data_IF_382593205515
#
_entry.id   IF_382593205515
#
_cell.length_a   1.000
_cell.length_b   1.000
_cell.length_c   1.000
_cell.angle_alpha   90.00
_cell.angle_beta   90.00
_cell.angle_gamma   90.00
#
_symmetry.space_group_name_H-M   'P 1'
#
loop_
_entity.id
_entity.type
_entity.pdbx_description
1 polymer ?
#
# COMPACT_ATOMS: atom_id res chain seq x y z
N UNK A 1 -2.98 -8.14 -27.13
CA UNK A 1 -1.14 -8.89 -28.08
C UNK A 1 -0.74 -7.85 -26.58
N UNK A 2 0.11 -8.05 -25.80
CA UNK A 2 1.40 -7.58 -24.90
C UNK A 2 2.48 -7.41 -25.51
N UNK A 3 2.96 -6.10 -25.30
CA UNK A 3 4.07 -5.39 -25.92
C UNK A 3 5.46 -5.61 -25.11
N UNK A 4 5.41 -4.87 -23.61
CA UNK A 4 6.34 -5.18 -22.55
C UNK A 4 6.13 -5.22 -21.14
N UNK A 5 6.37 -5.84 -20.24
CA UNK A 5 6.69 -5.45 -19.18
C UNK A 5 7.55 -4.50 -17.96
N UNK A 6 7.13 -3.81 -17.50
CA UNK A 6 7.63 -2.76 -16.78
C UNK A 6 7.78 -2.94 -15.20
N UNK A 7 8.38 -3.47 -14.47
CA UNK A 7 8.41 -3.79 -12.90
C UNK A 7 9.23 -2.61 -12.76
N UNK A 8 8.92 -2.83 -11.12
CA UNK A 8 9.18 -1.29 -10.66
C UNK A 8 11.01 -2.33 -9.93
N UNK A 9 11.77 -0.98 -10.18
CA UNK A 9 13.32 -1.15 -10.21
C UNK A 9 13.71 -2.04 -8.67
N UNK A 10 13.19 -1.53 -7.89
CA UNK A 10 13.50 -1.96 -6.23
C UNK A 10 12.74 -3.35 -5.98
N UNK A 11 11.66 -3.68 -7.04
CA UNK A 11 11.11 -4.93 -6.64
C UNK A 11 12.37 -6.25 -6.85
N UNK A 12 13.02 -6.95 -5.24
CA UNK A 12 13.42 -8.37 -5.93
C UNK A 12 13.15 -9.42 -4.79
N UNK A 13 11.74 -10.36 -5.75
CA UNK A 13 11.51 -11.43 -4.19
C UNK A 13 12.50 -11.96 -2.96
N UNK A 14 13.81 -11.92 -3.28
CA UNK A 14 14.98 -12.74 -2.64
C UNK A 14 15.96 -12.11 -1.56
N UNK A 15 15.67 -10.85 -1.73
CA UNK A 15 16.30 -9.55 -1.10
C UNK A 15 16.25 -9.74 0.40
N UNK A 16 15.19 -10.39 0.84
CA UNK A 16 14.92 -10.66 2.35
C UNK A 16 15.51 -11.86 2.97
N UNK A 17 16.29 -12.80 2.05
CA UNK A 17 16.94 -13.72 2.59
C UNK A 17 17.76 -13.54 3.55
N UNK A 18 18.67 -12.46 3.82
CA UNK A 18 19.83 -12.00 4.70
C UNK A 18 19.03 -11.96 6.12
N UNK A 19 17.40 -11.93 6.56
CA UNK A 19 16.89 -11.43 7.35
C UNK A 19 15.69 -12.63 7.39
N UNK A 20 15.52 -14.01 7.07
CA UNK A 20 14.86 -14.84 7.11
C UNK A 20 13.76 -15.03 6.43
N UNK A 21 13.85 -13.59 5.36
CA UNK A 21 12.25 -13.48 4.49
C UNK A 21 12.28 -14.41 3.18
N UNK A 22 12.15 -15.60 3.17
CA UNK A 22 12.48 -15.89 1.63
C UNK A 22 11.20 -15.31 0.63
N UNK A 23 10.50 -14.54 0.99
CA UNK A 23 9.65 -13.96 -0.62
C UNK A 23 9.37 -12.44 0.00
N UNK A 24 10.17 -11.31 -0.19
CA UNK A 24 10.51 -10.29 -0.12
C UNK A 24 9.51 -9.17 -1.04
N UNK A 25 8.41 -8.92 -0.21
CA UNK A 25 7.59 -8.41 -1.83
C UNK A 25 7.61 -6.79 -1.89
N UNK A 26 8.48 -6.35 -1.15
CA UNK A 26 8.57 -4.53 -1.45
C UNK A 26 8.97 -4.54 -2.61
N UNK A 27 7.81 -2.87 -2.86
CA UNK A 27 7.91 -2.62 -4.20
C UNK A 27 7.02 -3.75 -5.49
N UNK A 28 6.40 -4.90 -4.81
CA UNK A 28 5.79 -5.96 -6.06
C UNK A 28 4.46 -5.20 -7.04
N UNK A 29 4.83 -4.24 -7.67
CA UNK A 29 3.66 -3.82 -8.85
C UNK A 29 4.77 -3.45 -10.40
N UNK A 30 3.85 -4.00 -11.04
CA UNK A 30 4.45 -3.82 -12.63
C UNK A 30 3.48 -3.10 -13.63
N UNK A 31 3.65 -2.54 -14.07
CA UNK A 31 2.82 -1.87 -15.72
C UNK A 31 3.28 -2.77 -16.87
N UNK A 32 1.77 -3.22 -17.37
CA UNK A 32 1.55 -4.20 -18.48
C UNK A 32 1.25 -3.45 -20.00
N UNK A 33 2.20 -2.73 -20.74
CA UNK A 33 1.65 -1.82 -21.89
C UNK A 33 1.33 -2.87 -22.93
N UNK A 34 0.70 -2.67 -23.60
CA UNK A 34 -0.11 -3.54 -24.70
C UNK A 34 0.45 -2.97 -26.07
N UNK A 35 0.34 -3.85 -26.90
CA UNK A 35 0.76 -2.83 -28.45
C UNK A 35 -0.24 -2.39 -28.73
N UNK A 36 -1.91 -2.11 -28.28
CA UNK A 36 -2.27 -1.38 -29.39
C UNK A 36 -3.32 -0.43 -27.92
N UNK A 37 -4.08 0.38 -28.63
CA UNK A 37 -4.57 1.41 -27.32
C UNK A 37 -6.24 0.47 -27.10
N UNK A 38 -6.43 0.69 -25.93
CA UNK A 38 -7.40 -0.02 -25.48
C UNK A 38 -8.91 1.16 -25.27
N UNK A 39 -9.57 1.54 -26.71
CA UNK A 39 -10.43 2.82 -27.12
C UNK A 39 -10.59 3.32 -25.82
N UNK A 40 -11.00 4.59 -26.04
CA UNK A 40 -11.20 5.27 -24.97
C UNK A 40 -13.11 5.33 -24.48
N UNK A 41 -13.84 4.78 -25.32
CA UNK A 41 -15.15 4.69 -25.29
C UNK A 41 -15.72 2.76 -25.07
N UNK A 42 -16.73 2.96 -23.95
CA UNK A 42 -17.42 1.16 -23.96
C UNK A 42 -16.88 0.63 -23.16
N UNK A 43 -16.86 -0.57 -23.01
CA UNK A 43 -16.18 -1.39 -22.50
C UNK A 43 -14.73 -2.20 -23.19
N UNK A 44 -13.54 -1.62 -22.28
CA UNK A 44 -13.49 -1.72 -20.59
C UNK A 44 -12.98 0.00 -20.43
N UNK A 45 -13.25 0.29 -19.03
CA UNK A 45 -13.04 1.23 -18.69
C UNK A 45 -11.79 1.53 -17.70
N UNK A 46 -11.34 2.84 -17.84
CA UNK A 46 -10.07 3.36 -17.06
C UNK A 46 -10.34 3.45 -15.74
N UNK A 47 -9.70 2.78 -14.39
CA UNK A 47 -10.09 3.13 -13.35
C UNK A 47 -8.63 4.48 -12.99
N UNK A 48 -9.76 5.11 -12.05
CA UNK A 48 -8.53 6.34 -11.30
C UNK A 48 -7.51 6.07 -10.80
N UNK A 49 -6.14 6.76 -11.02
CA UNK A 49 -5.01 6.36 -10.42
C UNK A 49 -4.85 7.77 -9.40
N UNK A 50 -4.40 7.54 -8.01
CA UNK A 50 -3.97 8.75 -7.31
C UNK A 50 -2.84 9.53 -7.63
N UNK A 51 -2.95 10.86 -7.08
CA UNK A 51 -2.05 12.28 -7.19
C UNK A 51 -2.11 12.20 -8.78
N UNK A 52 -3.16 11.88 -9.55
CA UNK A 52 -3.32 12.94 -11.21
C UNK A 52 -4.54 13.99 -10.83
N UNK A 53 -4.65 14.40 -11.66
CA UNK A 53 -5.72 15.91 -12.17
C UNK A 53 -7.03 14.95 -12.66
N UNK A 54 -6.84 14.06 -13.04
CA UNK A 54 -8.39 12.64 -13.37
C UNK A 54 -8.62 12.33 -11.76
N UNK A 55 -7.77 12.29 -11.18
CA UNK A 55 -8.17 11.82 -9.39
C UNK A 55 -8.89 12.90 -9.09
N UNK A 56 -8.48 14.16 -9.02
CA UNK A 56 -8.83 15.46 -8.96
C UNK A 56 -10.49 16.01 -9.09
N UNK A 57 -10.57 15.52 -10.83
CA UNK A 57 -11.61 15.92 -11.26
C UNK A 57 -12.74 14.22 -10.37
N UNK A 58 -12.54 13.21 -10.21
CA UNK A 58 -13.04 12.27 -9.54
C UNK A 58 -13.41 12.30 -8.05
N UNK A 59 -12.91 13.43 -7.43
CA UNK A 59 -13.13 13.90 -6.01
C UNK A 59 -14.09 14.85 -6.19
N UNK A 60 -14.01 15.82 -7.26
CA UNK A 60 -14.28 17.08 -7.52
C UNK A 60 -13.50 18.09 -6.88
N UNK A 61 -12.01 17.98 -6.59
CA UNK A 61 -11.27 18.62 -6.10
C UNK A 61 -10.84 19.62 -7.01
N UNK A 62 -10.22 20.71 -6.55
CA UNK A 62 -10.22 22.34 -7.07
C UNK A 62 -8.83 21.72 -8.14
N UNK A 63 -8.73 22.17 -9.15
CA UNK A 63 -7.22 22.06 -9.87
C UNK A 63 -5.92 22.86 -9.06
N UNK A 64 -4.92 22.16 -9.65
CA UNK A 64 -3.82 22.36 -8.49
C UNK A 64 -3.55 21.23 -7.01
N UNK A 65 -4.73 20.67 -6.68
CA UNK A 65 -5.15 19.74 -5.26
C UNK A 65 -3.83 19.19 -5.46
N UNK A 66 -2.98 18.82 -4.64
CA UNK A 66 -1.33 18.13 -4.62
C UNK A 66 -2.04 16.84 -4.31
N UNK A 67 -0.55 15.91 -4.40
CA UNK A 67 -0.92 14.36 -4.18
C UNK A 67 -0.79 14.11 -2.72
N UNK A 68 -0.82 15.19 -1.97
CA UNK A 68 -0.47 14.93 -0.19
C UNK A 68 -1.68 15.08 -0.06
N UNK A 69 -2.55 16.42 -0.28
CA UNK A 69 -3.81 16.67 -0.09
C UNK A 69 -4.90 15.23 -0.25
N UNK A 70 -4.63 14.80 -2.04
CA UNK A 70 -5.24 13.66 -2.37
C UNK A 70 -5.40 12.35 -1.69
N UNK A 71 -3.62 12.20 -1.25
CA UNK A 71 -3.30 11.34 -0.03
C UNK A 71 -4.30 10.96 1.66
N UNK A 72 -4.35 12.54 2.28
CA UNK A 72 -5.32 12.76 2.95
C UNK A 72 -6.28 12.50 2.81
N UNK A 73 -7.44 12.81 1.71
CA UNK A 73 -8.94 12.71 1.10
C UNK A 73 -9.03 11.22 1.83
N UNK A 74 -8.23 10.37 0.65
CA UNK A 74 -8.56 8.95 0.53
C UNK A 74 -8.13 7.94 1.30
N UNK A 75 -6.55 8.10 2.42
CA UNK A 75 -6.30 7.40 3.60
C UNK A 75 -6.25 8.33 4.64
N UNK A 76 -6.43 9.50 4.97
CA UNK A 76 -6.14 10.22 5.52
C UNK A 76 -7.03 9.80 7.03
N UNK A 77 -7.66 8.68 7.09
CA UNK A 77 -8.44 8.32 8.79
C UNK A 77 -7.91 7.04 9.06
N UNK A 78 -7.71 6.49 10.39
CA UNK A 78 -7.48 5.41 10.96
C UNK A 78 -7.83 3.89 10.35
N UNK A 79 -9.42 4.10 9.56
CA UNK A 79 -9.60 3.29 9.41
C UNK A 79 -10.17 3.77 8.38
N UNK A 80 -10.06 2.77 6.70
CA UNK A 80 -10.69 2.76 5.24
C UNK A 80 -11.18 2.21 4.77
N UNK A 81 -12.22 2.32 4.74
CA UNK A 81 -13.05 1.01 4.05
C UNK A 81 -12.60 1.15 2.51
N UNK A 82 -12.40 0.01 2.09
CA UNK A 82 -11.98 -0.20 0.59
C UNK A 82 -12.64 -1.77 0.17
N UNK A 83 -12.01 -2.09 -1.28
CA UNK A 83 -12.74 -2.81 -2.11
C UNK A 83 -11.48 -3.32 -2.71
N UNK A 84 -12.05 -4.63 -3.02
CA UNK A 84 -10.75 -5.38 -4.39
C UNK A 84 -12.16 -6.28 -5.06
N UNK A 85 -11.73 -6.50 -6.12
CA UNK A 85 -12.56 -7.83 -6.86
C UNK A 85 -12.12 -9.02 -6.75
N UNK A 86 -13.21 -10.11 -6.23
CA UNK A 86 -13.26 -11.43 -6.32
C UNK A 86 -12.44 -12.02 -7.84
N UNK A 87 -12.21 -13.51 -8.08
CA UNK A 87 -12.19 -13.92 -8.92
C UNK A 87 -13.82 -14.13 -10.04
N UNK A 88 -15.02 -14.41 -8.62
CA UNK A 88 -15.94 -14.61 -9.67
C UNK A 88 -16.63 -13.03 -9.92
N UNK A 89 -15.28 -12.01 -9.50
CA UNK A 89 -16.06 -10.19 -9.83
C UNK A 89 -17.36 -10.18 -8.95
N UNK A 90 -17.32 -10.33 -7.66
CA UNK A 90 -17.54 -9.72 -6.78
C UNK A 90 -17.02 -8.65 -5.98
N UNK A 91 -17.55 -7.89 -5.38
CA UNK A 91 -16.90 -6.75 -4.59
C UNK A 91 -16.59 -6.96 -3.79
N UNK A 92 -15.51 -7.05 -2.49
CA UNK A 92 -14.85 -8.01 -1.52
C UNK A 92 -14.61 -6.53 -0.93
N UNK A 93 -15.18 -6.32 -0.07
CA UNK A 93 -15.39 -4.83 1.26
C UNK A 93 -14.02 -5.47 2.14
N UNK A 94 -13.45 -4.35 2.90
CA UNK A 94 -12.01 -4.25 3.55
C UNK A 94 -11.87 -3.14 3.92
N UNK A 95 -10.90 -3.18 5.33
CA UNK A 95 -11.20 -1.80 6.10
C UNK A 95 -9.14 -1.79 5.74
N UNK A 96 -8.87 -0.68 5.42
CA UNK A 96 -7.35 -0.56 5.34
C UNK A 96 -6.90 0.80 6.65
N UNK A 97 -6.04 -0.37 7.45
CA UNK A 97 -5.77 0.66 8.91
C UNK A 97 -4.28 1.17 8.55
N UNK A 98 -4.83 2.91 8.83
CA UNK A 98 -3.74 3.53 8.66
C UNK A 98 -3.25 4.12 9.70
N UNK A 99 -1.67 5.05 9.87
CA UNK A 99 -1.56 5.74 11.19
C UNK A 99 -1.41 4.67 12.07
N UNK A 100 -2.01 4.98 13.77
CA UNK A 100 -1.79 3.77 14.82
C UNK A 100 -2.15 3.11 14.41
N UNK A 101 -3.38 2.57 14.08
CA UNK A 101 -3.67 1.38 13.45
C UNK A 101 -2.84 0.28 12.29
N UNK A 102 -2.26 1.30 11.72
CA UNK A 102 -1.00 0.29 10.42
C UNK A 102 -0.06 -0.61 11.80
N UNK A 103 0.49 0.08 12.55
CA UNK A 103 1.28 -0.87 13.11
C UNK A 103 0.43 -2.40 14.25
N UNK A 104 -0.38 -2.22 14.50
CA UNK A 104 -1.47 -3.27 14.73
C UNK A 104 -1.46 -4.36 13.72
N UNK A 105 -1.93 -3.64 12.41
CA UNK A 105 -2.49 -4.63 11.83
C UNK A 105 -1.27 -5.05 10.82
N UNK A 106 -0.06 -4.90 10.66
CA UNK A 106 1.26 -4.94 10.10
C UNK A 106 1.76 -6.27 10.97
N UNK A 107 2.16 -5.99 12.39
CA UNK A 107 2.31 -6.94 13.55
C UNK A 107 1.70 -8.58 13.10
N UNK A 108 -0.01 -8.07 12.45
CA UNK A 108 -0.65 -9.30 12.34
C UNK A 108 -0.10 -10.40 10.92
N UNK A 109 1.80 -9.88 10.40
CA UNK A 109 2.69 -10.40 9.38
C UNK A 109 3.37 -11.55 10.24
N UNK A 110 3.81 -11.15 11.85
CA UNK A 110 4.83 -11.86 12.54
C UNK A 110 4.51 -12.54 13.74
N UNK A 111 3.00 -12.51 13.73
CA UNK A 111 2.03 -12.82 15.06
C UNK A 111 2.94 -14.82 15.08
N UNK A 112 2.14 -15.48 16.20
CA UNK A 112 2.22 -16.51 16.15
C UNK A 112 1.06 -17.51 15.31
N UNK A 113 1.79 -18.39 14.40
CA UNK A 113 0.72 -19.07 13.61
C UNK A 113 1.13 -18.44 11.75
N UNK A 114 2.20 -17.86 11.95
CA UNK A 114 1.66 -16.82 10.70
C UNK A 114 3.10 -17.39 10.16
N UNK A 115 3.12 -16.69 8.22
CA UNK A 115 4.32 -17.44 7.64
C UNK A 115 5.49 -16.80 8.09
N UNK A 116 5.52 -15.29 8.63
CA UNK A 116 7.18 -14.76 9.30
C UNK A 116 6.98 -14.39 10.81
N UNK A 117 6.76 -15.73 11.63
CA UNK A 117 6.26 -15.65 13.13
C UNK A 117 7.68 -15.37 13.67
N UNK A 118 8.12 -14.55 14.40
CA UNK A 118 9.16 -13.97 15.47
C UNK A 118 9.78 -13.14 14.62
N UNK A 119 10.06 -12.72 13.74
CA UNK A 119 10.59 -11.61 12.23
C UNK A 119 10.20 -10.14 12.75
N UNK A 120 11.13 -9.36 12.91
CA UNK A 120 10.77 -8.03 12.87
C UNK A 120 9.39 -7.67 11.65
N UNK A 121 8.85 -6.68 12.38
CA UNK A 121 7.79 -6.56 11.59
C UNK A 121 8.47 -5.51 10.43
N UNK A 122 9.35 -4.89 10.44
CA UNK A 122 9.44 -3.79 9.57
C UNK A 122 10.61 -4.59 8.70
N UNK A 123 10.95 -6.08 8.73
CA UNK A 123 12.04 -6.80 7.68
C UNK A 123 11.21 -7.20 6.83
N UNK A 124 9.66 -7.73 7.22
CA UNK A 124 9.05 -8.21 6.48
C UNK A 124 7.97 -7.13 5.94
N UNK A 125 7.20 -6.21 6.76
CA UNK A 125 6.35 -5.56 6.18
C UNK A 125 6.68 -3.51 5.84
N UNK A 126 7.03 -3.40 4.72
CA UNK A 126 7.62 -2.40 4.52
C UNK A 126 6.73 -0.79 4.71
N UNK A 127 6.61 0.42 4.66
CA UNK A 127 6.08 1.13 4.92
C UNK A 127 5.32 1.39 3.20
N UNK A 128 5.60 0.45 2.01
CA UNK A 128 5.19 0.66 0.82
C UNK A 128 3.96 0.09 0.89
N UNK A 129 3.53 -0.47 1.95
CA UNK A 129 2.55 -1.73 1.98
C UNK A 129 0.97 -0.97 2.89
N UNK A 130 -0.14 -0.77 2.11
CA UNK A 130 -1.25 -0.70 2.86
C UNK A 130 -1.57 -1.97 3.39
N UNK A 131 -2.41 -1.78 4.29
CA UNK A 131 -2.89 -3.36 5.50
C UNK A 131 -4.41 -3.30 5.83
N UNK A 132 -5.08 -4.61 5.65
CA UNK A 132 -6.54 -4.86 5.83
C UNK A 132 -6.43 -6.08 6.66
N UNK A 133 -7.53 -7.14 7.28
CA UNK A 133 -8.05 -8.13 7.59
C UNK A 133 -8.74 -7.67 8.91
N UNK A 134 -9.54 -8.65 9.36
CA UNK A 134 -10.57 -8.52 10.50
C UNK A 134 -9.99 -8.68 11.92
N UNK A 135 -10.09 -7.18 12.36
CA UNK A 135 -9.81 -7.41 14.06
C UNK A 135 -10.63 -7.67 15.12
N UNK A 136 -10.37 -8.24 16.20
CA UNK A 136 -11.13 -8.57 17.07
C UNK A 136 -12.06 -8.05 17.25
N UNK A 137 -13.54 -8.10 17.72
CA UNK A 137 -14.47 -7.17 17.95
C UNK A 137 -14.69 -5.99 16.67
N UNK A 138 -14.35 -6.24 15.78
CA UNK A 138 -14.19 -5.43 14.57
C UNK A 138 -15.26 -5.97 13.38
N UNK A 139 -15.88 -5.32 12.31
CA UNK A 139 -16.67 -5.59 11.23
C UNK A 139 -16.02 -6.67 10.99
N UNK A 140 -16.77 -7.87 10.24
CA UNK A 140 -16.62 -8.41 9.06
C UNK A 140 -15.60 -7.53 7.44
N UNK A 141 -14.37 -8.65 7.26
CA UNK A 141 -13.81 -7.68 6.23
C UNK A 141 -13.13 -9.18 5.45
N UNK A 142 -13.36 -9.16 3.95
CA UNK A 142 -12.86 -9.91 3.40
C UNK A 142 -11.53 -10.44 3.34
N UNK A 143 -11.28 -11.80 2.45
CA UNK A 143 -9.39 -11.97 2.78
C UNK A 143 -9.62 -12.11 1.16
N UNK A 144 -8.39 -11.69 0.75
CA UNK A 144 -7.87 -12.12 -0.53
C UNK A 144 -7.13 -13.31 -0.66
N UNK A 145 -7.79 -13.91 -1.94
CA UNK A 145 -7.46 -15.44 -2.48
C UNK A 145 -6.23 -15.99 -3.41
N UNK A 146 -5.81 -16.87 -3.36
CA UNK A 146 -4.56 -16.63 -4.48
C UNK A 146 -5.27 -16.48 -5.63
N UNK A 147 -4.74 -16.17 -6.78
CA UNK A 147 -5.03 -15.55 -8.25
C UNK A 147 -5.89 -13.91 -8.25
N UNK A 148 -6.03 -13.44 -7.24
CA UNK A 148 -6.83 -11.93 -6.48
C UNK A 148 -5.50 -11.23 -6.73
N UNK A 149 -4.22 -12.28 -6.47
CA UNK A 149 -2.95 -10.85 -6.06
C UNK A 149 -2.62 -10.07 -7.77
N UNK A 150 -2.26 -9.08 -7.69
CA UNK A 150 -2.22 -7.88 -8.76
C UNK A 150 -3.61 -7.27 -9.31
N UNK A 151 -4.40 -7.69 -8.54
CA UNK A 151 -5.32 -7.43 -8.74
C UNK A 151 -5.63 -5.26 -7.77
N UNK A 152 -6.35 -4.93 -8.33
CA UNK A 152 -7.11 -3.87 -7.70
C UNK A 152 -7.54 -3.55 -6.04
N UNK A 153 -6.87 -2.64 -5.33
CA UNK A 153 -7.42 -1.90 -4.19
C UNK A 153 -7.81 -0.90 -4.41
N UNK A 154 -9.23 -0.18 -4.31
CA UNK A 154 -10.06 0.55 -5.18
C UNK A 154 -10.63 1.30 -3.23
N UNK A 155 -11.04 2.60 -3.44
CA UNK A 155 -12.38 3.01 -2.65
C UNK A 155 -13.47 3.88 -3.99
N UNK A 156 -14.77 3.76 -3.50
CA UNK A 156 -15.89 4.67 -3.84
C UNK A 156 -15.44 5.80 -3.35
N UNK A 157 -15.49 7.11 -4.15
CA UNK A 157 -15.33 8.36 -3.89
C UNK A 157 -16.46 8.76 -4.46
N UNK A 158 -17.57 9.30 -4.49
CA UNK A 158 -19.06 9.86 -5.13
C UNK A 158 -18.81 9.51 -6.66
N UNK A 159 -19.25 8.33 -6.36
CA UNK A 159 -19.61 7.32 -7.24
C UNK A 159 -18.45 7.21 -8.59
N UNK A 160 -17.16 7.10 -8.07
CA UNK A 160 -15.95 6.98 -8.77
C UNK A 160 -15.00 6.12 -8.24
N UNK A 161 -14.33 5.36 -8.95
CA UNK A 161 -13.49 4.76 -8.11
C UNK A 161 -12.31 4.77 -8.27
N UNK A 162 -11.24 4.91 -7.20
CA UNK A 162 -10.34 5.19 -7.23
C UNK A 162 -9.37 3.97 -6.41
N UNK A 163 -8.09 4.04 -7.55
CA UNK A 163 -7.08 2.53 -7.03
C UNK A 163 -6.34 3.40 -6.10
N UNK A 164 -6.06 3.02 -4.65
CA UNK A 164 -5.29 3.16 -4.06
C UNK A 164 -3.61 2.58 -3.39
N UNK A 165 -4.34 0.81 -4.41
CA UNK A 165 -3.59 -0.11 -3.95
C UNK A 165 -3.60 -1.32 -4.98
N UNK A 166 -2.18 -2.13 -5.01
CA UNK A 166 -2.33 -3.29 -5.65
C UNK A 166 -2.24 -4.47 -4.71
N UNK A 167 -3.11 -5.62 -4.68
CA UNK A 167 -3.03 -6.57 -4.03
C UNK A 167 -1.54 -7.76 -4.11
N UNK A 168 -1.08 -7.63 -2.77
CA UNK A 168 0.05 -8.25 -3.28
C UNK A 168 0.33 -9.50 -2.60
N UNK A 169 0.14 -9.55 -1.45
CA UNK A 169 0.39 -10.47 -0.13
C UNK A 169 -0.66 -10.61 0.68
N UNK A 170 -0.81 -11.71 1.36
CA UNK A 170 -1.55 -12.04 2.77
C UNK A 170 -1.20 -13.18 3.35
N UNK A 171 -1.78 -13.45 4.70
CA UNK A 171 -0.65 -14.63 5.83
C UNK A 171 -1.63 -15.74 5.84
N UNK A 172 -2.71 -15.76 4.97
CA UNK A 172 -3.90 -17.14 5.21
C UNK A 172 -4.52 -16.78 3.81
N UNK A 173 -4.83 -18.03 3.23
CA UNK A 173 -5.18 -18.69 2.40
C UNK A 173 -6.43 -18.96 2.40
N UNK A 174 -7.48 -17.60 2.28
CA UNK A 174 -9.39 -18.87 2.92
C UNK A 174 -9.92 -19.29 1.81
N UNK A 175 -8.95 -19.50 0.23
CA UNK A 175 -9.72 -20.26 -0.71
C UNK A 175 -8.93 -21.28 -1.12
N UNK A 176 -8.50 -21.79 0.17
CA UNK A 176 -7.61 -23.20 -0.26
C UNK A 176 -8.71 -24.31 -0.19
N UNK A 177 -8.13 -25.49 -1.70
CA UNK A 177 -8.94 -25.96 -1.97
C UNK A 177 -10.53 -25.96 -2.97
N UNK A 178 -10.31 -24.46 -3.47
CA UNK A 178 -11.14 -23.91 -4.61
C UNK A 178 -12.64 -24.57 -4.68
N UNK A 179 -13.05 -24.38 -3.40
CA UNK A 179 -14.47 -24.76 -2.47
C UNK A 179 -15.22 -23.77 -3.70
N UNK A 180 -16.42 -24.17 -3.99
CA UNK A 180 -17.51 -23.28 -4.27
C UNK A 180 -18.69 -23.13 -3.64
N UNK A 181 -19.35 -22.22 -3.72
CA UNK A 181 -21.13 -22.53 -3.22
C UNK A 181 -21.99 -22.98 -4.29
N UNK A 182 -23.42 -23.11 -3.78
CA UNK A 182 -24.18 -23.77 -4.69
C UNK A 182 -24.42 -22.63 -6.04
N UNK A 183 -24.07 -21.60 -5.57
CA UNK A 183 -24.24 -20.31 -6.70
C UNK A 183 -23.06 -20.19 -7.70
N UNK A 184 -22.26 -20.90 -7.22
CA UNK A 184 -20.91 -20.98 -8.15
C UNK A 184 -19.70 -20.14 -7.78
N UNK A 185 -20.07 -19.49 -6.52
CA UNK A 185 -19.63 -18.94 -5.69
C UNK A 185 -17.72 -18.99 -5.34
N UNK A 186 -16.52 -18.93 -5.16
CA UNK A 186 -15.74 -19.57 -4.71
C UNK A 186 -15.84 -19.05 -3.25
N UNK A 187 -15.87 -20.20 -2.50
CA UNK A 187 -16.22 -20.34 -1.33
C UNK A 187 -14.51 -19.78 -0.21
N UNK A 188 -14.46 -18.60 1.06
CA UNK A 188 -13.84 -17.93 1.31
C UNK A 188 -13.82 -18.95 3.43
N UNK A 189 -12.88 -20.06 3.82
CA UNK A 189 -13.09 -20.80 4.77
C UNK A 189 -12.66 -19.64 5.89
N UNK A 190 -13.37 -19.61 7.26
CA UNK A 190 -12.20 -18.88 8.36
C UNK A 190 -11.57 -19.19 8.45
N UNK A 191 -10.18 -18.30 9.08
CA UNK A 191 -9.16 -18.48 9.59
C UNK A 191 -9.37 -19.48 10.61
N UNK A 192 -8.58 -20.40 11.55
CA UNK A 192 -8.02 -21.23 12.62
C UNK A 192 -8.56 -20.36 13.61
N UNK A 193 -9.29 -20.90 14.66
CA UNK A 193 -9.59 -20.18 16.08
C UNK A 193 -8.15 -19.33 16.70
N UNK A 194 -8.58 -18.08 17.05
CA UNK A 194 -7.20 -17.29 17.12
C UNK A 194 -6.25 -16.56 16.23
N UNK A 195 -6.56 -17.16 15.20
CA UNK A 195 -5.58 -16.79 14.29
C UNK A 195 -6.83 -14.92 13.67
N UNK A 196 -5.05 -14.22 12.92
CA UNK A 196 -6.33 -12.55 12.86
C UNK A 196 -5.43 -12.89 11.72
N UNK A 197 -5.72 -13.10 9.83
CA UNK A 197 -5.08 -12.74 9.09
C UNK A 197 -5.08 -11.20 8.27
N UNK A 198 -3.74 -11.70 7.36
CA UNK A 198 -3.63 -9.87 7.24
C UNK A 198 -3.40 -9.95 5.93
N UNK A 199 -4.29 -8.98 5.29
CA UNK A 199 -3.68 -8.80 3.46
C UNK A 199 -2.77 -7.72 3.32
N UNK A 200 -2.06 -7.66 2.40
CA UNK A 200 -0.86 -6.16 2.10
C UNK A 200 -0.73 -5.68 0.63
N UNK A 201 -0.98 -4.75 0.30
CA UNK A 201 -1.32 -3.82 -0.71
C UNK A 201 -0.21 -3.45 -1.17
N UNK A 202 0.40 -3.10 -2.10
CA UNK A 202 1.53 -2.27 -2.37
C UNK A 202 0.78 -0.43 -2.88
N UNK A 203 0.82 0.62 -2.03
CA UNK A 203 0.49 1.69 -2.18
C UNK A 203 0.60 2.52 -3.07
N UNK A 204 0.04 2.81 -3.89
CA UNK A 204 -0.03 3.23 -5.08
C UNK A 204 1.01 4.98 -4.98
N UNK A 205 0.45 5.47 -3.55
CA UNK A 205 1.16 6.89 -2.94
C UNK A 205 2.40 6.69 -2.85
N UNK A 206 2.95 5.63 -2.50
CA UNK A 206 4.64 5.03 -2.18
C UNK A 206 5.27 4.92 -3.11
N UNK A 207 4.79 4.46 -4.18
CA UNK A 207 5.25 4.75 -5.80
C UNK A 207 5.25 5.46 -7.12
N UNK A 208 5.11 7.01 -6.45
CA UNK A 208 4.56 7.97 -7.46
C UNK A 208 5.62 8.33 -8.13
N UNK A 209 7.15 7.74 -7.41
CA UNK A 209 8.33 8.78 -8.28
C UNK A 209 8.62 7.48 -9.76
N UNK A 210 8.22 6.55 -9.68
CA UNK A 210 8.06 5.65 -10.19
C UNK A 210 6.96 5.59 -11.45
N UNK A 211 5.66 5.98 -10.47
CA UNK A 211 4.66 6.38 -11.59
C UNK A 211 4.81 7.17 -12.10
N UNK A 212 4.99 8.12 -11.95
CA UNK A 212 5.40 9.43 -13.12
C UNK A 212 6.13 9.31 -13.66
N UNK A 213 7.57 8.67 -13.44
CA UNK A 213 8.53 8.57 -14.68
C UNK A 213 8.16 7.62 -15.70
N UNK A 214 7.16 6.20 -15.62
CA UNK A 214 6.85 5.27 -16.81
C UNK A 214 5.60 6.21 -16.95
N UNK A 215 4.67 6.85 -16.20
CA UNK A 215 3.11 7.02 -16.75
C UNK A 215 3.24 8.80 -17.12
N UNK A 216 4.21 9.42 -17.38
CA UNK A 216 4.02 10.54 -17.20
C UNK A 216 3.66 11.10 -18.56
N UNK A 217 4.33 10.71 -20.05
CA UNK A 217 3.60 10.96 -21.04
C UNK A 217 1.93 10.13 -21.27
N UNK A 218 1.78 9.21 -20.40
CA UNK A 218 0.14 9.08 -20.25
C UNK A 218 -0.91 9.68 -19.92
N UNK A 219 -0.45 10.40 -18.71
CA UNK A 219 -1.42 10.93 -17.44
C UNK A 219 -0.58 12.22 -16.70
N UNK A 220 -1.58 12.67 -16.83
CA UNK A 220 -1.13 14.25 -16.15
C UNK A 220 -1.30 14.22 -14.67
N UNK A 221 0.00 14.30 -13.91
CA UNK A 221 -0.12 14.39 -12.50
C UNK A 221 0.27 15.52 -11.77
N UNK A 222 -0.62 15.08 -10.90
CA UNK A 222 -1.21 16.33 -9.93
C UNK A 222 0.44 16.69 -9.30
N UNK A 223 0.74 18.30 -8.73
CA UNK A 223 1.68 18.69 -7.97
C UNK A 223 2.03 17.38 -6.66
N UNK A 224 3.59 17.40 -5.89
CA UNK A 224 3.96 17.23 -5.45
C UNK A 224 4.48 17.57 -4.53
N UNK A 225 5.41 17.78 -3.75
CA UNK A 225 6.32 18.05 -2.62
C UNK A 225 7.63 17.33 -3.15
N UNK A 226 8.53 18.18 -3.49
CA UNK A 226 9.78 17.61 -3.55
C UNK A 226 10.13 16.62 -2.10
N UNK A 227 10.20 15.30 -2.18
CA UNK A 227 10.70 14.16 -1.11
C UNK A 227 12.30 15.00 -0.73
N UNK A 228 11.82 15.50 0.63
CA UNK A 228 13.09 16.48 1.44
C UNK A 228 14.39 15.14 1.11
N UNK A 229 15.22 15.25 0.21
CA UNK A 229 16.42 14.53 0.76
C UNK A 229 16.98 14.37 2.31
N UNK A 230 17.84 13.16 2.07
CA UNK A 230 18.29 13.47 3.46
C UNK A 230 19.01 14.59 3.91
N UNK A 231 18.55 15.25 4.75
CA UNK A 231 19.35 16.60 5.36
C UNK A 231 21.10 16.02 5.72
N UNK A 232 21.60 16.98 4.75
CA UNK A 232 23.12 16.93 4.88
C UNK A 232 23.24 17.08 6.78
N UNK A 233 23.66 16.16 7.53
CA UNK A 233 23.94 16.32 8.70
C UNK A 233 24.78 17.98 9.00
N UNK A 234 24.25 19.00 9.80
CA UNK A 234 24.59 20.35 9.71
C UNK A 234 25.95 19.88 11.04
N UNK A 235 27.11 20.49 10.79
CA UNK A 235 28.22 20.11 11.84
C UNK A 235 27.87 20.71 12.60
N UNK A 236 28.44 19.58 13.85
CA UNK A 236 28.37 19.72 15.14
C UNK A 236 29.26 20.91 15.22
N UNK A 237 28.93 22.33 15.62
CA UNK A 237 29.59 23.51 15.93
C UNK A 237 30.63 22.58 17.81
N UNK A 238 31.62 22.90 17.70
CA UNK A 238 32.55 22.61 18.85
C UNK A 238 32.60 24.04 19.66
N UNK A 239 31.64 23.99 20.84
CA UNK A 239 31.91 24.70 22.02
C UNK A 239 32.80 24.81 22.74
N UNK A 240 33.72 25.50 22.72
CA UNK A 240 35.49 25.89 23.52
C UNK A 240 34.92 25.86 25.13
N UNK A 241 35.57 25.64 25.67
CA UNK A 241 35.66 25.19 26.66
C UNK A 241 35.30 26.70 27.89
N UNK A 242 35.13 26.67 28.84
CA UNK A 242 35.83 27.98 29.96
C UNK A 242 36.91 27.59 30.70
N UNK A 243 37.78 28.48 30.54
CA UNK A 243 38.90 28.82 31.35
C UNK A 243 38.23 29.41 32.50
N UNK A 244 38.63 28.71 33.70
CA UNK A 244 38.30 29.26 35.77
C UNK A 244 39.59 29.77 35.96
N UNK A 245 39.56 31.60 35.88
CA UNK A 245 40.72 32.34 36.69
C UNK A 245 39.30 32.65 37.69
N UNK A 246 39.63 32.45 38.56
CA UNK A 246 39.16 33.19 39.90
C UNK A 246 39.55 34.53 40.38
N UNK A 247 38.84 35.35 40.73
CA UNK A 247 39.58 36.30 41.49
C UNK A 247 38.73 36.68 42.80
N UNK A 248 39.49 36.40 44.23
CA UNK A 248 38.94 36.81 45.81
C UNK A 248 38.43 38.59 45.62
N UNK A 249 37.51 38.33 46.65
CA UNK A 249 37.36 39.97 47.24
C UNK A 249 37.86 40.06 48.45
N UNK A 250 37.91 41.26 49.31
CA UNK A 250 38.22 41.16 50.90
C UNK A 250 36.95 41.97 51.80
N UNK A 251 37.25 41.26 52.49
CA UNK A 251 36.51 41.51 54.52
C UNK A 251 34.72 40.98 54.30
#
# INVERSE_FOLDING_TARGET
PLRRWVTHEGFNVRSGGAVGVPEFYDYDVALVELERDVGSTGKPRRVCIPCTEDANRAMRKPPGTTCEEQEAELLGRPRVAAEFMSLDGQRMGVQVKNQQAWAVCASGATQAGMPYAGLEVGAVVTPRFLCSGQESGGPPEATTCKGESGGSLFLEMRHRFIQVGVVSWGTFNACQGGRRTAEGLLLRSPPPPGHQPRDFYVSLFRVQPWLRRVLGGALRFAPMRPMAGPTAASPVGHTAGPSHGSPVPPL
#
